data_IF_834445212425
#
_entry.id   IF_834445212425
#
_cell.length_a   1.000
_cell.length_b   1.000
_cell.length_c   1.000
_cell.angle_alpha   90.00
_cell.angle_beta   90.00
_cell.angle_gamma   90.00
#
_symmetry.space_group_name_H-M   'P 1'
#
loop_
_entity.id
_entity.type
_entity.pdbx_description
1 polymer ?
#
# COMPACT_ATOMS: atom_id res chain seq x y z
N UNK A 1 7.44 -4.47 -7.65
CA UNK A 1 7.05 -4.53 -8.79
C UNK A 1 6.42 -3.89 -9.66
N UNK A 2 5.07 -3.45 -8.74
CA UNK A 2 3.66 -3.32 -10.02
C UNK A 2 4.19 -1.77 -10.81
N UNK A 3 4.97 -0.80 -10.51
CA UNK A 3 5.56 0.03 -11.35
C UNK A 3 6.09 -0.30 -12.50
N UNK A 4 7.34 -1.21 -12.23
CA UNK A 4 8.27 -1.77 -13.04
C UNK A 4 7.06 -2.90 -14.44
N UNK A 5 6.30 -3.62 -13.66
CA UNK A 5 5.21 -4.15 -14.58
C UNK A 5 4.85 -3.26 -15.27
N UNK A 6 3.88 -2.23 -14.87
CA UNK A 6 3.18 -1.05 -15.54
C UNK A 6 3.92 -0.39 -16.84
N UNK A 7 5.03 -0.52 -16.89
CA UNK A 7 5.96 0.08 -17.81
C UNK A 7 6.96 -0.91 -18.91
N UNK A 8 5.88 -2.61 -18.77
CA UNK A 8 6.42 -4.01 -19.37
C UNK A 8 7.97 -3.23 -19.22
N UNK A 9 8.46 -3.91 -18.47
CA UNK A 9 9.84 -4.01 -17.76
C UNK A 9 10.27 -5.12 -16.89
N UNK A 10 8.83 -6.25 -16.94
CA UNK A 10 8.97 -7.39 -16.37
C UNK A 10 10.81 -8.14 -16.15
N UNK A 11 10.87 -8.14 -17.12
CA UNK A 11 12.32 -8.59 -17.59
C UNK A 11 13.71 -7.85 -16.93
N UNK A 12 13.37 -7.06 -16.75
CA UNK A 12 14.48 -6.40 -15.74
C UNK A 12 14.80 -6.89 -14.33
N UNK A 13 14.02 -7.15 -14.08
CA UNK A 13 13.70 -7.82 -12.76
C UNK A 13 13.95 -9.49 -12.68
N UNK A 14 15.45 -9.29 -11.70
CA UNK A 14 16.26 -10.92 -11.55
C UNK A 14 15.72 -11.14 -10.27
N UNK A 15 15.79 -10.87 -9.07
CA UNK A 15 15.19 -11.38 -7.85
C UNK A 15 14.26 -10.48 -7.48
N UNK A 16 13.65 -11.03 -6.07
CA UNK A 16 12.73 -10.51 -4.82
C UNK A 16 12.96 -10.91 -3.72
N UNK A 17 13.03 -10.39 -2.92
CA UNK A 17 13.04 -10.37 -1.40
C UNK A 17 11.73 -10.96 -1.02
N UNK A 18 10.58 -11.25 -1.58
CA UNK A 18 9.17 -12.14 -1.49
C UNK A 18 8.81 -13.18 -2.33
N UNK A 19 8.40 -14.40 -1.42
CA UNK A 19 8.41 -15.56 -2.64
C UNK A 19 7.25 -15.60 -3.07
N UNK A 20 6.93 -16.33 -4.13
CA UNK A 20 5.92 -16.08 -5.28
C UNK A 20 4.38 -16.53 -4.39
N UNK A 21 4.49 -16.94 -3.50
CA UNK A 21 3.45 -16.92 -2.25
C UNK A 21 2.73 -15.79 -2.07
N UNK A 22 3.69 -14.74 -1.55
CA UNK A 22 2.96 -13.37 -1.27
C UNK A 22 3.55 -12.59 -1.91
N UNK A 23 3.65 -12.76 -3.60
CA UNK A 23 2.77 -11.71 -4.42
C UNK A 23 1.47 -11.84 -4.52
N UNK A 24 1.02 -10.74 -5.06
CA UNK A 24 -0.34 -10.34 -5.80
C UNK A 24 -0.67 -10.27 -6.71
N UNK A 25 0.16 -9.82 -7.11
CA UNK A 25 0.83 -9.62 -8.95
C UNK A 25 0.81 -10.43 -9.44
N UNK A 26 -0.39 -11.22 -10.29
CA UNK A 26 0.40 -12.40 -11.46
C UNK A 26 1.12 -12.50 -12.22
N UNK A 27 1.31 -11.32 -12.68
CA UNK A 27 2.90 -11.40 -13.53
C UNK A 27 3.63 -11.69 -12.22
N UNK A 28 4.12 -11.17 -11.64
CA UNK A 28 5.13 -11.33 -10.12
C UNK A 28 5.19 -12.86 -10.21
N UNK A 29 4.39 -13.02 -9.58
CA UNK A 29 4.02 -14.73 -9.20
C UNK A 29 4.86 -15.71 -10.60
N UNK A 30 4.00 -15.22 -11.72
CA UNK A 30 3.95 -16.29 -12.76
C UNK A 30 5.87 -16.13 -12.97
N UNK A 31 6.12 -14.67 -13.03
CA UNK A 31 7.65 -15.22 -13.45
C UNK A 31 8.59 -15.82 -12.46
N UNK A 32 8.18 -15.74 -10.94
CA UNK A 32 8.87 -16.82 -10.10
C UNK A 32 8.86 -18.04 -10.17
N UNK A 33 7.71 -18.40 -10.66
CA UNK A 33 6.84 -19.99 -10.83
C UNK A 33 7.93 -20.44 -11.53
N UNK A 34 7.95 -19.61 -12.95
CA UNK A 34 9.31 -20.10 -14.23
C UNK A 34 10.39 -20.03 -13.89
N UNK A 35 10.49 -19.68 -12.92
CA UNK A 35 12.43 -19.58 -12.87
C UNK A 35 12.84 -17.88 -13.11
N UNK A 36 12.30 -17.32 -13.69
CA UNK A 36 12.65 -15.72 -14.85
C UNK A 36 13.02 -15.09 -13.34
N UNK A 37 12.28 -14.88 -11.82
CA UNK A 37 12.79 -14.27 -10.60
C UNK A 37 12.83 -14.88 -9.91
N UNK A 38 14.31 -15.26 -9.38
CA UNK A 38 14.33 -15.57 -8.15
C UNK A 38 14.06 -15.13 -6.94
N UNK A 39 13.86 -15.97 -6.03
CA UNK A 39 14.20 -15.32 -4.34
C UNK A 39 15.18 -15.42 -3.56
N UNK A 40 16.15 -14.12 -3.01
CA UNK A 40 17.08 -13.22 -3.04
C UNK A 40 17.13 -13.45 -1.10
N UNK A 41 16.13 -14.03 -0.59
CA UNK A 41 15.96 -14.23 1.14
C UNK A 41 15.30 -12.66 1.57
N UNK A 42 14.73 -12.44 2.77
CA UNK A 42 14.01 -11.32 3.20
C UNK A 42 15.21 -10.11 2.91
N UNK A 43 14.41 -9.00 2.93
CA UNK A 43 15.21 -7.64 2.85
C UNK A 43 16.82 -7.64 4.98
N UNK A 44 15.96 -8.15 5.55
CA UNK A 44 16.69 -8.76 6.77
C UNK A 44 17.64 -9.62 6.94
N UNK A 45 17.64 -10.58 5.81
CA UNK A 45 18.38 -12.04 5.18
C UNK A 45 18.31 -12.22 4.22
N UNK A 46 19.03 -11.17 3.31
CA UNK A 46 19.35 -11.41 2.21
C UNK A 46 20.50 -12.73 1.66
N UNK A 47 19.54 -13.41 0.58
CA UNK A 47 21.03 -14.49 0.15
C UNK A 47 22.07 -13.46 -0.78
N UNK A 48 23.36 -12.85 -0.23
CA UNK A 48 24.00 -12.52 -1.22
C UNK A 48 24.99 -13.17 -2.31
N UNK A 49 25.07 -14.81 -2.08
CA UNK A 49 25.96 -15.50 -3.06
C UNK A 49 24.46 -15.59 -4.56
N UNK A 50 22.95 -15.51 -3.92
CA UNK A 50 22.35 -15.49 -4.95
C UNK A 50 22.29 -14.26 -6.03
N UNK A 51 22.59 -13.04 -4.83
CA UNK A 51 22.31 -11.52 -5.14
C UNK A 51 23.76 -11.28 -6.44
N UNK A 52 24.79 -11.59 -5.82
CA UNK A 52 25.89 -11.96 -6.80
C UNK A 52 25.95 -12.69 -8.08
N UNK A 53 25.59 -13.87 -7.47
CA UNK A 53 25.79 -14.63 -8.96
C UNK A 53 24.26 -13.56 -10.08
N UNK A 54 23.65 -13.47 -9.48
CA UNK A 54 22.68 -13.21 -10.90
C UNK A 54 22.68 -11.47 -11.68
N UNK A 55 24.17 -11.01 -11.25
CA UNK A 55 24.50 -9.79 -11.38
C UNK A 55 23.43 -8.47 -11.49
N UNK A 56 23.05 -8.56 -10.39
CA UNK A 56 22.25 -7.36 -10.04
C UNK A 56 23.16 -5.99 -10.20
N UNK A 57 22.84 -4.96 -10.81
CA UNK A 57 23.31 -3.48 -10.85
C UNK A 57 22.58 -2.99 -10.42
N UNK A 58 21.31 -2.73 -9.17
CA UNK A 58 20.68 -1.88 -8.40
C UNK A 58 19.65 -2.83 -7.21
N UNK A 59 20.11 -2.74 -6.36
CA UNK A 59 18.60 -2.92 -5.13
C UNK A 59 17.70 -1.73 -4.70
N UNK A 60 16.60 -2.22 -5.10
CA UNK A 60 15.72 -1.43 -4.89
C UNK A 60 15.14 -2.14 -3.72
N UNK A 61 15.24 -1.26 -2.21
CA UNK A 61 14.63 -1.77 -1.21
C UNK A 61 13.63 -0.75 -0.17
N UNK A 62 12.66 -0.94 0.46
CA UNK A 62 11.61 -0.42 0.86
C UNK A 62 12.14 -0.04 2.14
N UNK A 63 11.40 1.53 3.05
CA UNK A 63 11.47 1.47 4.02
C UNK A 63 12.00 0.79 5.18
N UNK A 64 11.70 -0.26 5.46
CA UNK A 64 12.06 -1.80 6.03
C UNK A 64 13.88 -1.72 6.29
N UNK A 65 14.00 -1.64 5.11
CA UNK A 65 16.13 -1.67 5.46
C UNK A 65 16.66 -0.83 6.25
N UNK A 66 15.77 0.37 6.79
CA UNK A 66 16.35 1.23 7.79
C UNK A 66 16.54 0.68 9.19
N UNK A 67 15.62 -0.45 9.58
CA UNK A 67 15.90 -1.89 10.81
C UNK A 67 16.69 -2.92 10.65
N UNK A 68 17.90 -2.42 9.46
CA UNK A 68 18.81 -3.39 8.94
C UNK A 68 19.65 -2.67 8.20
N UNK A 69 20.58 -1.58 8.68
CA UNK A 69 21.58 -0.55 8.14
C UNK A 69 22.37 -1.74 7.68
N UNK A 70 23.07 -2.60 8.07
CA UNK A 70 24.37 -3.38 7.42
C UNK A 70 23.79 -4.08 6.50
N UNK A 71 22.86 -4.36 6.04
CA UNK A 71 22.18 -4.90 4.89
C UNK A 71 22.30 -4.10 3.67
N UNK A 72 21.63 -2.64 3.89
CA UNK A 72 22.50 -1.98 2.80
C UNK A 72 23.88 -1.57 2.71
N UNK A 73 24.87 -1.71 3.74
CA UNK A 73 26.07 -1.11 3.34
C UNK A 73 27.23 -2.55 3.18
N UNK A 74 26.18 -3.57 3.38
CA UNK A 74 27.22 -4.92 2.29
C UNK A 74 26.72 -5.11 1.03
N UNK A 75 25.74 -4.40 0.91
CA UNK A 75 25.32 -4.75 -0.60
C UNK A 75 26.15 -3.09 -1.41
N UNK A 76 26.39 -2.57 -1.32
CA UNK A 76 27.25 -1.07 -1.45
C UNK A 76 28.84 -1.44 -1.53
N UNK A 77 28.88 -2.62 -0.32
CA UNK A 77 30.31 -3.21 -0.27
C UNK A 77 30.79 -4.03 -1.41
N UNK A 78 29.62 -3.92 -1.67
CA UNK A 78 29.38 -5.56 -3.43
C UNK A 78 29.31 -4.56 -4.64
N UNK A 79 29.11 -3.40 -4.34
CA UNK A 79 29.56 -2.30 -5.53
C UNK A 79 28.03 -2.41 -6.11
N UNK A 80 26.88 -3.00 -5.10
CA UNK A 80 25.42 -2.87 -5.72
C UNK A 80 24.87 -2.01 -5.23
N UNK A 81 24.40 -0.47 -5.76
CA UNK A 81 23.88 0.56 -5.28
C UNK A 81 22.50 0.60 -4.88
N UNK A 82 21.70 0.81 -3.84
CA UNK A 82 20.63 0.29 -3.26
C UNK A 82 20.05 1.91 -3.16
N UNK A 83 18.53 1.63 -4.09
CA UNK A 83 17.98 2.67 -3.80
C UNK A 83 16.55 2.46 -2.82
N UNK A 84 16.68 3.43 -2.03
CA UNK A 84 15.33 2.71 -0.78
C UNK A 84 14.28 3.84 -1.46
N UNK A 85 13.29 2.81 -1.94
CA UNK A 85 11.86 3.27 -2.00
C UNK A 85 10.83 3.83 -1.38
N UNK A 86 10.27 5.12 -1.39
CA UNK A 86 9.53 6.12 -0.54
C UNK A 86 8.27 6.45 -0.86
N UNK A 87 8.05 5.83 -2.22
CA UNK A 87 6.22 6.39 -2.35
C UNK A 87 5.67 6.50 -1.25
N UNK A 88 5.72 5.35 -0.33
CA UNK A 88 4.77 4.96 0.77
C UNK A 88 4.95 6.18 1.96
N UNK A 89 5.66 7.07 2.35
CA UNK A 89 5.89 8.47 2.63
C UNK A 89 4.88 9.34 1.95
N UNK A 90 4.56 9.25 0.58
CA UNK A 90 4.04 10.72 0.43
C UNK A 90 2.27 10.52 0.46
N UNK A 91 2.14 11.77 0.87
CA UNK A 91 0.84 11.60 1.76
C UNK A 91 -0.21 12.41 0.60
N UNK A 92 0.08 12.49 -0.90
CA UNK A 92 -1.22 12.66 -1.71
C UNK A 92 -0.59 11.38 -2.72
N UNK A 93 -2.28 10.51 -2.92
CA UNK A 93 -2.19 9.60 -4.13
C UNK A 93 -1.38 9.69 -5.41
N UNK A 94 -1.19 10.92 -6.13
CA UNK A 94 -0.55 11.15 -7.25
C UNK A 94 0.47 11.78 -7.17
N UNK A 95 1.14 12.28 -6.24
CA UNK A 95 2.93 11.71 -5.80
C UNK A 95 3.15 10.54 -5.70
N UNK A 96 2.60 9.94 -4.78
CA UNK A 96 3.27 8.16 -5.14
C UNK A 96 3.14 7.47 -6.11
N UNK A 97 2.22 8.19 -7.59
CA UNK A 97 2.29 7.08 -8.18
C UNK A 97 3.37 7.98 -9.58
N UNK A 98 3.21 9.10 -8.67
CA UNK A 98 4.64 10.27 -9.88
C UNK A 98 6.10 9.40 -9.75
N UNK A 99 6.06 8.27 -8.68
CA UNK A 99 7.04 7.80 -8.61
C UNK A 99 7.69 6.44 -9.66
N UNK A 100 6.31 6.01 -10.36
CA UNK A 100 6.41 5.45 -12.04
C UNK A 100 8.03 6.47 -13.01
N UNK A 101 7.77 7.50 -12.76
CA UNK A 101 9.08 8.56 -13.48
C UNK A 101 10.54 8.38 -13.04
N UNK A 102 10.23 7.75 -11.69
CA UNK A 102 11.55 8.19 -11.33
C UNK A 102 12.00 6.07 -12.41
N UNK A 103 11.27 4.79 -11.87
CA UNK A 103 11.57 4.04 -12.67
C UNK A 103 11.59 4.01 -14.45
N UNK A 104 10.98 4.91 -15.16
CA UNK A 104 10.71 5.47 -16.19
C UNK A 104 12.67 5.64 -16.56
N UNK A 105 13.40 6.23 -15.85
CA UNK A 105 14.26 6.95 -15.85
C UNK A 105 15.45 5.74 -15.78
N UNK A 106 15.22 5.08 -14.98
CA UNK A 106 16.33 3.81 -14.28
C UNK A 106 16.32 2.77 -15.38
N UNK A 107 15.07 2.48 -16.40
CA UNK A 107 14.79 1.76 -17.08
C UNK A 107 14.86 2.06 -18.70
N UNK A 108 14.82 3.32 -18.86
CA UNK A 108 14.97 3.60 -20.03
C UNK A 108 13.66 4.09 -20.38
N UNK A 109 12.84 4.13 -19.83
CA UNK A 109 11.19 4.08 -20.12
C UNK A 109 10.98 5.25 -19.56
N UNK A 110 10.73 6.30 -20.00
CA UNK A 110 10.73 8.18 -19.55
C UNK A 110 9.23 8.01 -19.86
N UNK A 111 9.23 7.87 -21.44
CA UNK A 111 8.27 8.21 -21.92
C UNK A 111 6.94 7.81 -21.79
N UNK A 112 7.06 6.56 -21.54
CA UNK A 112 5.29 5.10 -21.35
C UNK A 112 5.58 6.00 -19.92
N UNK A 113 6.34 6.43 -18.91
CA UNK A 113 6.26 6.22 -17.46
C UNK A 113 5.69 7.98 -17.58
N UNK A 114 6.31 8.71 -18.13
CA UNK A 114 5.41 10.38 -18.10
C UNK A 114 3.13 9.73 -18.76
N UNK A 115 3.65 9.00 -19.82
CA UNK A 115 2.20 8.81 -20.32
C UNK A 115 1.24 8.14 -19.56
N UNK A 116 1.94 7.19 -18.84
CA UNK A 116 1.43 6.43 -17.85
C UNK A 116 0.50 7.39 -16.18
N UNK A 117 1.49 8.37 -15.81
CA UNK A 117 1.58 9.17 -14.97
C UNK A 117 -0.01 9.91 -15.39
N UNK A 118 0.56 10.73 -16.89
CA UNK A 118 -0.66 11.44 -17.21
C UNK A 118 -1.78 11.08 -17.43
N UNK A 119 -1.98 10.07 -17.99
CA UNK A 119 -2.98 9.19 -17.59
C UNK A 119 -3.97 8.85 -16.43
N UNK A 120 -3.25 8.65 -15.70
CA UNK A 120 -3.91 8.87 -14.12
C UNK A 120 -4.33 10.18 -13.24
N UNK A 121 -3.65 11.18 -14.35
CA UNK A 121 -3.79 12.36 -13.66
C UNK A 121 -4.79 13.29 -14.39
N UNK A 122 -5.23 12.54 -15.59
CA UNK A 122 -6.34 12.73 -16.41
C UNK A 122 -7.64 12.04 -16.12
N UNK A 123 -7.60 10.83 -15.15
CA UNK A 123 -8.41 9.76 -14.39
C UNK A 123 -8.96 11.02 -13.26
N UNK A 124 -7.86 11.90 -12.88
CA UNK A 124 -8.32 11.70 -11.15
C UNK A 124 -9.21 13.41 -11.22
N UNK A 125 -8.18 14.11 -12.38
CA UNK A 125 -8.66 15.32 -12.34
C UNK A 125 -10.44 15.64 -12.26
N UNK A 126 -11.29 15.07 -12.58
CA UNK A 126 -12.99 15.14 -12.70
C UNK A 126 -12.55 15.20 -11.00
N UNK A 127 -12.40 14.54 -10.21
CA UNK A 127 -12.66 14.19 -8.65
C UNK A 127 -12.29 15.65 -8.05
N UNK A 128 -10.94 16.34 -8.50
CA UNK A 128 -10.50 17.70 -7.81
C UNK A 128 -11.53 18.34 -7.40
N UNK A 129 -12.20 18.76 -8.47
CA UNK A 129 -13.71 19.48 -8.22
C UNK A 129 -14.62 19.05 -7.83
N UNK A 130 -15.09 18.09 -6.81
CA UNK A 130 -16.27 17.17 -7.33
C UNK A 130 -16.49 17.96 -5.37
N UNK A 131 -17.91 18.19 -5.72
CA UNK A 131 -18.75 18.65 -4.52
C UNK A 131 -18.58 17.58 -3.57
N UNK A 132 -18.14 18.18 -2.26
CA UNK A 132 -18.87 17.30 -0.98
C UNK A 132 -20.09 16.45 -0.99
N UNK A 133 -20.26 15.43 -1.11
CA UNK A 133 -21.31 14.84 -0.92
C UNK A 133 -21.89 14.58 0.72
N UNK A 134 -21.32 15.31 1.94
CA UNK A 134 -21.95 15.27 2.64
C UNK A 134 -21.92 13.66 3.38
N UNK A 135 -21.13 12.80 2.61
CA UNK A 135 -20.25 11.43 3.41
C UNK A 135 -19.54 11.34 4.28
N UNK A 136 -19.75 10.44 5.42
CA UNK A 136 -18.94 10.18 6.60
C UNK A 136 -18.47 8.96 6.29
N UNK A 137 -16.81 9.23 5.88
CA UNK A 137 -15.93 7.30 5.42
C UNK A 137 -15.31 7.40 6.91
N UNK A 138 -15.12 5.75 7.20
CA UNK A 138 -14.34 5.16 8.22
C UNK A 138 -13.47 4.33 7.30
N UNK A 139 -12.02 4.29 7.31
CA UNK A 139 -10.91 3.49 6.82
C UNK A 139 -10.30 2.92 7.78
N UNK A 140 -10.68 1.42 8.25
CA UNK A 140 -10.10 0.56 9.06
C UNK A 140 -9.69 -0.69 9.18
N UNK A 141 -8.80 -1.09 9.72
CA UNK A 141 -8.22 -2.68 10.12
C UNK A 141 -8.36 -3.06 11.51
N UNK A 142 -8.50 -4.59 11.88
CA UNK A 142 -8.78 -5.01 13.19
C UNK A 142 -7.53 -6.02 13.33
N UNK A 143 -6.60 -5.74 14.09
CA UNK A 143 -5.81 -6.60 14.54
C UNK A 143 -5.94 -7.61 15.29
N UNK A 144 -4.73 -8.78 15.46
CA UNK A 144 -4.88 -9.82 16.10
C UNK A 144 -5.29 -9.85 17.76
N UNK A 145 -5.26 -8.39 18.07
CA UNK A 145 -4.61 -7.93 19.69
C UNK A 145 -5.90 -7.17 20.06
N UNK A 146 -7.04 -7.20 18.78
CA UNK A 146 -8.28 -6.57 19.37
C UNK A 146 -8.38 -5.34 18.96
N UNK A 147 -7.05 -4.23 18.36
CA UNK A 147 -6.99 -3.00 18.37
C UNK A 147 -7.46 -2.77 17.14
N UNK A 148 -7.97 -1.27 16.78
CA UNK A 148 -8.53 -0.85 15.08
C UNK A 148 -7.33 -0.11 15.12
N UNK A 149 -7.13 -0.45 13.58
CA UNK A 149 -5.71 0.30 12.80
C UNK A 149 -6.28 1.39 12.13
N UNK A 150 -6.31 2.98 12.26
CA UNK A 150 -6.81 3.30 11.11
C UNK A 150 -5.54 4.08 10.39
N UNK A 151 -5.92 5.27 9.88
CA UNK A 151 -4.96 6.10 8.75
C UNK A 151 -5.03 7.36 9.81
N UNK A 152 -4.02 7.89 9.78
CA UNK A 152 -3.62 9.18 10.02
C UNK A 152 -4.44 9.94 9.03
N UNK A 153 -4.94 11.27 9.20
CA UNK A 153 -5.50 12.13 8.65
C UNK A 153 -4.80 13.11 7.32
N UNK A 154 -3.38 12.82 7.67
CA UNK A 154 -2.22 13.15 7.18
C UNK A 154 -1.89 12.04 5.69
N UNK A 155 -2.13 11.32 5.85
CA UNK A 155 -2.46 9.87 4.89
C UNK A 155 -2.49 10.20 3.60
N UNK A 156 -2.39 9.21 2.54
CA UNK A 156 -2.95 9.52 1.08
C UNK A 156 -4.39 8.82 1.35
N UNK A 157 -5.08 7.73 2.23
CA UNK A 157 -6.12 7.23 2.09
C UNK A 157 -7.11 8.41 2.56
N UNK A 158 -6.52 9.06 3.23
CA UNK A 158 -7.56 10.22 4.00
C UNK A 158 -7.65 11.32 2.89
N UNK A 159 -6.98 11.89 2.24
CA UNK A 159 -6.63 12.49 0.67
C UNK A 159 -7.45 12.07 -0.14
N UNK A 160 -7.96 10.50 -0.69
CA UNK A 160 -8.60 9.63 -1.73
C UNK A 160 -9.70 9.60 -1.06
N UNK A 161 -10.16 9.79 0.66
CA UNK A 161 -11.17 9.81 0.46
C UNK A 161 -12.39 11.50 0.28
N UNK A 162 -11.27 12.47 0.62
CA UNK A 162 -11.84 14.04 0.45
C UNK A 162 -12.03 13.94 -1.11
N UNK A 163 -10.82 13.39 -1.98
CA UNK A 163 -10.61 13.93 -3.15
C UNK A 163 -12.66 13.34 -3.66
N UNK A 164 -12.73 12.11 -3.36
CA UNK A 164 -14.22 11.39 -3.39
C UNK A 164 -15.26 11.95 -2.85
N UNK A 165 -14.84 13.44 -2.32
CA UNK A 165 -16.22 14.10 -1.57
C UNK A 165 -16.51 14.11 -0.49
N UNK A 166 -15.94 13.16 -0.30
CA UNK A 166 -16.37 12.15 1.54
C UNK A 166 -15.30 13.01 2.52
N UNK A 167 -15.94 13.37 3.87
CA UNK A 167 -14.96 13.40 4.89
C UNK A 167 -14.92 12.35 5.74
N UNK A 168 -13.30 12.12 6.01
CA UNK A 168 -12.63 11.03 6.79
C UNK A 168 -13.09 11.33 8.40
N UNK A 169 -13.51 10.32 8.75
CA UNK A 169 -13.62 10.63 10.53
C UNK A 169 -12.43 11.25 11.63
N UNK A 170 -11.73 10.63 10.73
CA UNK A 170 -9.91 10.38 12.04
C UNK A 170 -9.29 11.50 11.29
N UNK A 171 -9.64 12.53 10.31
CA UNK A 171 -8.66 13.53 9.98
C UNK A 171 -8.26 14.14 10.66
N UNK A 172 -8.43 14.54 12.06
CA UNK A 172 -7.91 15.44 13.05
C UNK A 172 -6.80 14.19 13.90
N UNK A 173 -6.81 13.28 13.67
CA UNK A 173 -5.40 12.24 14.27
C UNK A 173 -4.53 12.61 13.67
N UNK A 174 -3.27 13.34 14.53
CA UNK A 174 -2.23 13.78 14.07
C UNK A 174 -1.19 12.80 15.29
N UNK A 175 -0.52 13.09 14.81
CA UNK A 175 0.84 12.05 16.02
C UNK A 175 1.21 12.51 16.80
N UNK A 176 2.02 12.09 17.76
CA UNK A 176 2.81 12.93 18.44
C UNK A 176 4.10 12.40 18.31
N UNK A 177 4.75 12.15 17.10
CA UNK A 177 6.14 12.35 16.81
C UNK A 177 7.06 10.65 16.05
N UNK A 178 5.81 9.59 15.84
CA UNK A 178 6.30 8.47 14.73
C UNK A 178 6.07 8.84 13.28
N UNK A 179 6.69 8.51 13.00
CA UNK A 179 6.69 8.57 11.04
C UNK A 179 5.51 7.54 10.82
N UNK A 180 5.07 6.85 11.44
CA UNK A 180 4.05 5.94 11.04
C UNK A 180 3.13 6.45 9.74
N UNK A 181 2.06 5.93 9.23
CA UNK A 181 1.06 5.92 8.28
C UNK A 181 -0.20 6.01 9.21
N UNK A 182 -0.18 4.91 10.19
CA UNK A 182 -1.33 4.43 11.15
C UNK A 182 -1.29 5.06 12.48
N UNK A 183 -2.26 4.66 13.60
CA UNK A 183 -2.30 4.71 14.78
C UNK A 183 -3.73 3.76 15.28
N UNK A 184 -2.94 3.21 16.00
CA UNK A 184 -3.82 2.35 16.46
C UNK A 184 -4.71 2.48 17.54
N UNK A 185 -5.96 2.50 17.95
CA UNK A 185 -7.24 2.82 18.42
C UNK A 185 -7.81 1.62 19.59
N UNK A 186 -8.31 1.79 20.65
CA UNK A 186 -8.95 1.23 21.15
C UNK A 186 -10.36 0.60 20.39
N UNK A 187 -11.16 -0.08 20.88
CA UNK A 187 -12.39 -0.57 19.97
C UNK A 187 -13.19 0.78 20.55
N UNK A 188 -13.33 1.05 21.89
CA UNK A 188 -14.28 2.27 22.35
C UNK A 188 -13.98 3.48 21.88
N UNK A 189 -12.72 3.44 21.46
CA UNK A 189 -12.20 5.03 20.45
C UNK A 189 -12.57 5.26 19.39
N UNK A 190 -12.52 3.67 18.67
CA UNK A 190 -12.89 3.69 17.01
C UNK A 190 -14.51 3.54 17.77
N UNK A 191 -15.08 3.34 18.27
CA UNK A 191 -16.71 3.14 18.55
C UNK A 191 -17.29 4.47 18.59
N UNK A 192 -16.82 5.25 19.43
CA UNK A 192 -17.11 6.68 19.84
C UNK A 192 -16.52 7.45 18.41
N UNK A 193 -15.54 7.46 17.37
CA UNK A 193 -15.86 8.21 16.35
C UNK A 193 -16.08 7.77 15.42
N UNK A 194 -16.53 6.63 14.75
CA UNK A 194 -16.95 5.83 13.76
C UNK A 194 -18.50 5.66 13.83
N UNK A 195 -18.80 5.17 15.06
CA UNK A 195 -20.22 4.37 15.10
C UNK A 195 -21.76 5.16 13.85
N UNK A 196 -21.46 6.52 13.46
CA UNK A 196 -22.30 7.18 13.02
C UNK A 196 -21.59 7.67 11.22
N UNK A 197 -20.76 6.85 11.46
CA UNK A 197 -20.04 7.31 9.84
C UNK A 197 -21.16 6.45 8.81
N UNK A 198 -21.13 6.98 7.55
CA UNK A 198 -21.82 6.62 6.48
C UNK A 198 -21.27 5.27 5.93
N UNK A 199 -19.86 5.74 6.02
CA UNK A 199 -19.51 4.68 5.25
C UNK A 199 -18.41 3.84 6.42
N UNK A 200 -18.34 2.32 6.01
CA UNK A 200 -17.03 1.79 6.80
C UNK A 200 -16.61 0.93 5.44
N UNK A 201 -15.07 1.18 5.50
CA UNK A 201 -13.87 0.69 4.56
C UNK A 201 -12.80 -0.19 5.48
N UNK A 202 -13.19 -1.41 5.10
CA UNK A 202 -12.33 -2.39 6.10
C UNK A 202 -11.29 -2.97 5.03
N UNK A 203 -9.86 -2.43 5.56
CA UNK A 203 -8.72 -2.74 4.86
C UNK A 203 -8.29 -4.26 5.28
N UNK A 204 -8.34 -4.94 4.32
CA UNK A 204 -8.45 -6.35 4.14
C UNK A 204 -6.85 -7.10 3.43
N UNK A 205 -5.94 -5.86 3.36
CA UNK A 205 -4.18 -5.93 2.75
C UNK A 205 -3.56 -6.54 4.22
N UNK A 206 -3.83 -6.44 5.41
CA UNK A 206 -3.23 -6.68 6.10
C UNK A 206 -3.22 -8.36 7.36
N UNK A 207 -4.70 -8.19 7.28
CA UNK A 207 -5.40 -9.37 8.11
C UNK A 207 -5.99 -9.95 7.77
N UNK A 208 -6.33 -10.07 5.91
CA UNK A 208 -6.85 -11.28 5.63
C UNK A 208 -8.24 -10.64 4.86
N UNK A 209 -8.68 -10.99 3.53
CA UNK A 209 -9.96 -10.44 3.44
C UNK A 209 -11.19 -11.17 3.71
N UNK A 210 -11.88 -10.40 4.39
CA UNK A 210 -13.08 -10.99 4.25
C UNK A 210 -14.39 -10.70 3.49
N UNK A 211 -14.92 -11.66 3.52
CA UNK A 211 -16.41 -12.08 2.03
C UNK A 211 -17.61 -11.59 2.47
N UNK A 212 -17.66 -11.21 3.57
CA UNK A 212 -19.46 -10.06 4.01
C UNK A 212 -18.70 -9.78 5.41
N UNK A 213 -20.05 -9.03 5.29
CA UNK A 213 -20.10 -8.11 6.20
C UNK A 213 -20.67 -8.79 7.94
N UNK A 214 -21.12 -9.84 7.71
CA UNK A 214 -21.38 -10.82 8.95
C UNK A 214 -19.72 -11.51 9.16
N UNK A 215 -19.17 -11.69 8.11
CA UNK A 215 -17.55 -12.35 8.78
C UNK A 215 -17.17 -11.15 9.51
N UNK A 216 -17.40 -9.65 9.45
CA UNK A 216 -16.59 -8.54 9.80
C UNK A 216 -17.21 -8.33 10.89
N UNK A 217 -18.51 -8.60 11.33
CA UNK A 217 -19.77 -8.96 12.57
C UNK A 217 -18.99 -9.68 13.35
N UNK A 218 -18.62 -11.26 12.85
CA UNK A 218 -18.14 -12.18 13.65
C UNK A 218 -16.86 -11.76 14.49
N UNK A 219 -15.83 -11.27 13.65
CA UNK A 219 -14.19 -10.86 13.55
C UNK A 219 -14.77 -9.48 15.12
N UNK A 220 -15.76 -8.96 14.87
CA UNK A 220 -15.62 -7.60 16.14
C UNK A 220 -17.32 -7.45 16.18
N UNK A 221 -18.46 -7.91 16.94
CA UNK A 221 -19.52 -7.95 17.29
C UNK A 221 -19.84 -6.83 17.59
N UNK A 222 -19.20 -5.74 18.13
CA UNK A 222 -19.65 -4.28 18.70
C UNK A 222 -20.03 -3.50 17.11
N UNK A 223 -19.44 -3.52 15.46
CA UNK A 223 -19.81 -3.31 14.50
C UNK A 223 -20.91 -3.31 14.29
N UNK A 224 -21.99 -4.21 14.89
CA UNK A 224 -23.33 -4.60 14.77
C UNK A 224 -24.29 -3.22 14.66
N UNK A 225 -23.62 -2.59 15.79
CA UNK A 225 -24.28 -1.14 16.30
C UNK A 225 -24.07 0.10 15.49
N UNK A 226 -22.63 -0.20 14.30
CA UNK A 226 -22.41 1.27 13.81
C UNK A 226 -23.67 1.12 12.12
N UNK A 227 -23.92 2.59 12.44
CA UNK A 227 -25.06 3.39 11.13
C UNK A 227 -24.30 2.54 9.72
N UNK A 228 -23.49 2.35 9.79
CA UNK A 228 -22.87 1.43 7.98
C UNK A 228 -23.38 0.46 8.09
N UNK A 229 -23.27 -0.31 8.89
CA UNK A 229 -23.13 -1.96 9.29
C UNK A 229 -24.73 -1.72 8.85
N UNK A 230 -25.55 -1.50 9.89
CA UNK A 230 -26.95 -1.26 9.85
C UNK A 230 -27.55 -1.23 8.38
N UNK A 231 -26.57 -0.04 7.69
CA UNK A 231 -27.61 0.05 6.34
C UNK A 231 -26.87 -0.52 5.28
N UNK A 232 -26.23 -1.39 5.45
CA UNK A 232 -25.19 -2.14 4.69
C UNK A 232 -24.46 -1.50 3.58
N UNK A 233 -23.79 -0.49 3.99
CA UNK A 233 -22.66 0.64 3.96
C UNK A 233 -20.80 0.11 4.52
N UNK A 234 -20.82 -1.53 3.92
CA UNK A 234 -19.86 -1.53 4.28
C UNK A 234 -18.92 -2.45 3.00
N UNK A 235 -17.68 -1.52 2.72
CA UNK A 235 -16.93 -1.92 1.97
C UNK A 235 -15.90 -2.43 2.30
N UNK A 236 -14.77 -3.05 1.39
CA UNK A 236 -13.46 -4.11 1.87
C UNK A 236 -12.77 -3.77 0.75
N UNK A 237 -11.28 -3.17 0.91
CA UNK A 237 -10.30 -3.53 0.28
C UNK A 237 -10.05 -4.90 -0.43
N UNK A 238 -10.27 -5.10 -1.89
CA UNK A 238 -9.82 -6.27 -2.01
C UNK A 238 -8.30 -6.67 -2.53
N UNK A 239 -8.21 -7.75 -2.62
CA UNK A 239 -6.56 -8.12 -2.64
C UNK A 239 -6.93 -8.42 -4.58
N UNK A 240 -7.68 -8.60 -5.00
CA UNK A 240 -8.16 -8.97 -6.70
C UNK A 240 -8.19 -7.47 -7.03
N UNK A 241 -6.91 -7.60 -7.74
CA UNK A 241 -6.50 -6.53 -9.07
C UNK A 241 -7.59 -6.91 -9.84
N UNK A 242 -8.84 -6.26 -10.29
CA UNK A 242 -9.06 -6.18 -11.60
C UNK A 242 -8.27 -5.43 -12.52
N UNK A 243 -8.31 -6.46 -13.30
CA UNK A 243 -7.82 -6.47 -14.34
C UNK A 243 -8.22 -5.17 -15.66
#
# INVERSE_FOLDING_TARGET
MDPIISLGALDSIALSGTKADGWYLPEAKAAMQAGQIAYAGKYSAPDYETILASGCGLAIENTMIYHTPEVKEQLEKFGIPVLVERSSYETDPLARMEWVKLYGILLGKQQEAEQLFDTQVQRVAPLENQQPTGKTVAFFSITSNNLVTVRKGSDYVARMIEMAGGSYVFADLTDNGNNLATINLSLEDFYAGAKDADVLIYNSTIEGSIASTEQLVEKCPLLAQFKAVQNGNVWCTCLLYTS
#
